data_IF_376973922058
#
_entry.id   IF_376973922058
#
_cell.length_a   1.000
_cell.length_b   1.000
_cell.length_c   1.000
_cell.angle_alpha   90.00
_cell.angle_beta   90.00
_cell.angle_gamma   90.00
#
_symmetry.space_group_name_H-M   'P 1'
#
loop_
_entity.id
_entity.type
_entity.pdbx_description
1 polymer ?
#
# COMPACT_ATOMS: atom_id res chain seq x y z
N UNK A 1 -65.72 32.22 13.23
CA UNK A 1 -64.53 31.67 13.63
C UNK A 1 -63.59 31.83 13.32
N UNK A 2 -62.58 33.45 13.50
CA UNK A 2 -62.45 33.96 14.66
C UNK A 2 -61.97 32.57 15.44
N UNK A 3 -60.91 32.76 16.52
CA UNK A 3 -59.59 33.58 16.93
C UNK A 3 -58.91 32.96 17.76
N UNK A 4 -57.63 32.75 17.71
CA UNK A 4 -56.36 33.27 18.94
C UNK A 4 -56.76 32.05 20.17
N UNK A 5 -55.27 31.70 19.87
CA UNK A 5 -54.79 32.16 21.54
C UNK A 5 -53.25 32.67 20.43
N UNK A 6 -52.82 33.42 20.68
CA UNK A 6 -51.57 34.31 20.99
C UNK A 6 -49.95 33.23 21.33
N UNK A 7 -48.76 33.83 21.36
CA UNK A 7 -48.33 35.45 20.66
C UNK A 7 -47.29 36.12 22.22
N UNK A 8 -46.24 36.63 21.63
CA UNK A 8 -45.21 36.91 21.81
C UNK A 8 -43.84 36.42 21.93
N UNK A 9 -43.16 36.44 21.53
CA UNK A 9 -42.38 38.11 21.65
C UNK A 9 -41.70 37.96 20.35
N UNK A 10 -41.60 38.88 19.68
CA UNK A 10 -40.04 40.47 19.75
C UNK A 10 -39.35 39.87 19.62
N UNK A 11 -38.75 39.85 18.07
CA UNK A 11 -37.87 41.37 17.69
C UNK A 11 -36.47 41.63 18.18
N UNK A 12 -35.52 42.08 17.01
CA UNK A 12 -34.21 42.59 16.78
C UNK A 12 -33.37 40.68 17.06
N UNK A 13 -32.23 40.92 15.89
CA UNK A 13 -31.06 41.43 15.64
C UNK A 13 -31.34 41.11 14.06
N UNK A 14 -30.94 42.28 13.39
CA UNK A 14 -30.36 42.26 11.85
C UNK A 14 -28.79 42.22 11.94
N UNK A 15 -28.32 41.08 11.36
CA UNK A 15 -26.77 41.19 10.87
C UNK A 15 -26.29 40.02 11.44
N UNK A 16 -26.36 39.11 10.64
CA UNK A 16 -25.36 38.47 9.92
C UNK A 16 -25.48 37.88 8.44
N UNK A 17 -25.19 38.75 7.58
CA UNK A 17 -23.96 39.04 6.62
C UNK A 17 -23.81 37.30 6.56
N UNK A 18 -23.85 36.45 5.43
CA UNK A 18 -23.27 35.59 4.70
C UNK A 18 -22.40 34.68 5.68
N UNK A 19 -22.53 33.69 5.95
CA UNK A 19 -21.94 32.84 6.14
C UNK A 19 -22.49 31.53 5.09
N UNK A 20 -22.54 31.81 3.61
CA UNK A 20 -21.97 30.72 2.94
C UNK A 20 -20.45 30.63 3.97
N UNK A 21 -20.81 29.28 4.16
CA UNK A 21 -19.57 28.18 4.44
C UNK A 21 -18.99 28.23 3.02
N UNK A 22 -18.69 28.39 2.46
CA UNK A 22 -17.31 27.92 1.81
C UNK A 22 -16.53 27.76 2.63
N UNK A 23 -16.63 26.17 3.15
CA UNK A 23 -15.45 25.51 3.00
C UNK A 23 -15.46 25.26 1.51
N UNK A 24 -15.46 26.17 0.90
CA UNK A 24 -13.24 26.76 0.52
C UNK A 24 -12.92 25.49 0.32
N UNK A 25 -11.87 25.47 -1.28
CA UNK A 25 -11.83 24.05 -1.71
C UNK A 25 -10.77 23.51 -0.49
N UNK A 26 -11.79 22.07 -0.27
CA UNK A 26 -11.12 21.05 0.75
C UNK A 26 -9.47 21.20 0.56
N UNK A 27 -8.80 20.71 1.81
CA UNK A 27 -7.15 20.90 1.78
C UNK A 27 -6.82 20.09 0.63
N UNK A 28 -7.67 18.52 0.41
CA UNK A 28 -7.15 17.75 -0.61
C UNK A 28 -6.09 18.03 -1.79
N UNK A 29 -6.08 18.92 -2.38
CA UNK A 29 -4.70 19.57 -2.89
C UNK A 29 -3.50 19.90 -2.24
N UNK A 30 -3.76 20.47 -1.08
CA UNK A 30 -2.33 21.15 -0.96
C UNK A 30 -2.01 19.50 0.03
N UNK A 31 -2.42 18.61 0.85
CA UNK A 31 -2.65 17.02 1.02
C UNK A 31 -2.00 16.55 0.34
N UNK A 32 -2.61 16.64 -1.04
CA UNK A 32 -1.72 16.08 -2.37
C UNK A 32 -0.43 16.49 -2.42
N UNK A 33 -0.29 17.61 -2.42
CA UNK A 33 1.12 17.95 -2.61
C UNK A 33 2.19 17.82 -1.78
N UNK A 34 1.73 17.27 -0.21
CA UNK A 34 3.06 17.21 0.73
C UNK A 34 3.04 15.49 0.73
N UNK A 35 2.40 14.35 -0.04
CA UNK A 35 3.04 13.80 -0.56
C UNK A 35 3.84 12.87 -2.13
N UNK A 36 4.68 12.60 -1.83
CA UNK A 36 5.84 11.57 -2.50
C UNK A 36 4.53 10.98 -3.98
N UNK A 37 4.20 11.68 -5.35
CA UNK A 37 3.61 10.41 -6.00
C UNK A 37 4.02 10.87 -7.70
N UNK A 38 4.34 9.12 -8.17
CA UNK A 38 4.65 9.43 -9.71
C UNK A 38 3.58 9.61 -10.34
N UNK A 39 3.59 10.83 -10.99
CA UNK A 39 2.60 11.16 -12.36
C UNK A 39 3.05 10.27 -13.44
N UNK A 40 1.27 9.61 -13.93
CA UNK A 40 1.48 8.43 -15.11
C UNK A 40 2.27 8.50 -15.83
N UNK A 41 2.68 10.20 -15.99
CA UNK A 41 4.21 10.52 -17.43
C UNK A 41 5.34 10.03 -16.85
N UNK A 42 5.84 10.00 -15.59
CA UNK A 42 6.69 9.48 -15.00
C UNK A 42 7.62 7.52 -15.18
N UNK A 43 6.05 6.92 -15.23
CA UNK A 43 6.18 5.44 -15.17
C UNK A 43 5.33 5.19 -15.68
N UNK A 44 5.70 4.44 -17.32
CA UNK A 44 4.35 3.85 -17.98
C UNK A 44 5.31 2.11 -17.71
N UNK A 45 6.28 1.62 -17.64
CA UNK A 45 6.64 0.42 -17.52
C UNK A 45 8.08 0.54 -17.08
N UNK A 46 8.25 -0.36 -16.17
CA UNK A 46 9.41 -1.06 -15.71
C UNK A 46 9.62 -3.04 -15.43
N UNK A 47 10.51 -3.09 -15.63
CA UNK A 47 11.11 -4.24 -15.29
C UNK A 47 12.45 -4.40 -14.43
N UNK A 48 12.44 -5.43 -13.29
CA UNK A 48 13.83 -5.33 -12.52
C UNK A 48 13.40 -7.03 -11.94
N UNK A 49 14.48 -7.32 -12.31
CA UNK A 49 15.13 -8.82 -10.79
C UNK A 49 14.63 -8.78 -9.46
N UNK A 50 14.21 -9.70 -9.03
CA UNK A 50 13.46 -10.23 -7.82
C UNK A 50 14.77 -11.03 -7.26
N UNK A 51 14.88 -10.79 -5.76
CA UNK A 51 15.41 -11.48 -4.79
C UNK A 51 14.59 -12.22 -3.73
N UNK A 52 14.54 -12.98 -2.76
CA UNK A 52 13.85 -13.94 -1.53
C UNK A 52 14.70 -14.31 -0.58
N UNK A 53 14.62 -14.07 0.23
CA UNK A 53 15.65 -14.99 1.18
C UNK A 53 14.97 -16.30 1.78
N UNK A 54 13.05 -16.27 1.20
CA UNK A 54 12.95 -17.49 1.60
C UNK A 54 13.67 -18.21 0.48
N UNK A 55 13.66 -18.30 -0.52
CA UNK A 55 14.65 -19.06 -2.01
C UNK A 55 15.55 -19.71 -1.29
N UNK A 56 16.66 -18.34 -0.79
CA UNK A 56 17.76 -18.94 0.17
C UNK A 56 17.76 -20.32 0.91
N UNK A 57 16.63 -20.09 2.13
CA UNK A 57 16.42 -20.64 3.20
C UNK A 57 15.72 -22.11 2.69
N UNK A 58 15.17 -21.82 1.44
CA UNK A 58 14.36 -23.19 0.48
C UNK A 58 15.85 -24.16 0.30
N UNK A 59 16.84 -23.14 -0.54
CA UNK A 59 18.17 -23.96 -0.64
C UNK A 59 18.68 -24.75 0.26
N UNK A 60 18.81 -23.79 1.65
CA UNK A 60 19.80 -24.36 2.64
C UNK A 60 19.03 -25.78 2.80
N UNK A 61 17.55 -25.87 2.48
CA UNK A 61 17.06 -27.53 3.00
C UNK A 61 17.11 -28.13 2.60
N UNK A 62 17.08 -27.96 1.28
CA UNK A 62 17.57 -28.94 -0.38
C UNK A 62 18.75 -29.29 -0.63
N UNK A 63 19.69 -28.51 -0.48
CA UNK A 63 20.80 -28.27 -1.04
C UNK A 63 21.52 -29.86 -0.60
N UNK A 64 21.42 -30.07 0.98
CA UNK A 64 22.12 -31.23 1.27
C UNK A 64 22.35 -32.45 0.77
N UNK A 65 20.92 -32.75 -0.14
CA UNK A 65 20.17 -33.98 -0.43
C UNK A 65 20.40 -34.27 -2.11
N UNK A 66 20.84 -33.02 -2.76
CA UNK A 66 20.84 -32.65 -4.49
C UNK A 66 22.17 -33.16 -4.97
N UNK A 67 22.04 -33.12 -6.24
CA UNK A 67 23.39 -33.53 -6.70
C UNK A 67 24.03 -32.09 -7.44
N UNK A 68 25.06 -32.28 -7.47
CA UNK A 68 25.66 -31.10 -8.37
C UNK A 68 25.25 -30.45 -9.41
N UNK A 69 24.35 -31.63 -10.53
CA UNK A 69 23.83 -30.99 -11.54
C UNK A 69 22.61 -30.01 -10.92
N UNK A 70 21.84 -30.46 -10.24
CA UNK A 70 20.38 -30.23 -9.47
C UNK A 70 21.04 -28.85 -8.69
N UNK A 71 21.73 -28.78 -8.02
CA UNK A 71 22.20 -27.17 -7.80
C UNK A 71 22.36 -26.09 -8.56
N UNK A 72 23.28 -26.13 -9.54
CA UNK A 72 23.34 -25.65 -10.69
C UNK A 72 22.08 -25.00 -11.57
N UNK A 73 21.14 -26.92 -11.46
CA UNK A 73 20.05 -25.71 -12.18
C UNK A 73 19.06 -25.03 -11.02
N UNK A 74 19.07 -25.10 -9.98
CA UNK A 74 18.28 -24.21 -8.98
C UNK A 74 19.08 -22.66 -8.77
N UNK A 75 20.27 -22.85 -9.07
CA UNK A 75 20.92 -21.28 -9.09
C UNK A 75 20.64 -20.47 -10.62
N UNK A 76 20.36 -21.33 -11.05
CA UNK A 76 19.88 -20.46 -12.74
C UNK A 76 18.75 -19.52 -11.99
N UNK A 77 18.03 -20.24 -11.40
CA UNK A 77 16.03 -19.40 -11.17
C UNK A 77 16.32 -18.51 -11.07
N UNK A 78 15.92 -17.23 -11.59
CA UNK A 78 15.83 -15.78 -11.53
C UNK A 78 14.49 -15.99 -11.64
N UNK A 79 14.19 -14.74 -10.49
CA UNK A 79 12.52 -14.14 -10.40
C UNK A 79 12.52 -12.83 -11.27
N UNK A 80 11.68 -12.29 -11.89
CA UNK A 80 11.71 -11.12 -12.57
C UNK A 80 10.39 -10.50 -12.41
N UNK A 81 10.01 -9.68 -11.92
CA UNK A 81 8.68 -8.35 -11.92
C UNK A 81 8.68 -7.15 -13.19
N UNK A 82 7.14 -7.09 -13.45
CA UNK A 82 7.59 -6.31 -14.76
C UNK A 82 6.42 -5.49 -14.56
N UNK A 83 6.23 -4.36 -14.64
CA UNK A 83 4.93 -3.06 -14.58
C UNK A 83 4.63 -3.03 -15.88
N UNK A 84 3.81 -2.95 -16.54
CA UNK A 84 3.44 -2.44 -17.84
C UNK A 84 1.83 -1.94 -17.53
N UNK A 85 1.69 -0.67 -18.37
CA UNK A 85 0.10 -0.50 -18.92
C UNK A 85 -0.96 -0.90 -17.42
N UNK A 86 -0.51 -0.78 -15.96
CA UNK A 86 -1.16 -0.52 -14.85
C UNK A 86 -1.09 -1.75 -14.29
N UNK A 87 -0.51 -2.95 -14.92
CA UNK A 87 -0.44 -4.51 -14.63
C UNK A 87 0.97 -4.75 -14.32
N UNK A 88 0.73 -5.61 -12.87
CA UNK A 88 1.97 -6.33 -12.53
C UNK A 88 2.35 -7.74 -13.02
N UNK A 89 3.29 -8.08 -13.63
CA UNK A 89 3.61 -9.78 -13.96
C UNK A 89 4.52 -10.05 -13.42
N UNK A 90 4.36 -11.43 -12.45
CA UNK A 90 6.01 -11.90 -12.27
C UNK A 90 5.85 -13.15 -12.64
N UNK A 91 7.35 -13.12 -13.32
CA UNK A 91 8.18 -14.52 -13.68
C UNK A 91 9.01 -14.94 -12.88
N UNK A 92 9.05 -16.64 -13.39
CA UNK A 92 10.84 -17.40 -13.13
C UNK A 92 10.90 -17.71 -14.22
N UNK A 93 12.11 -17.78 -13.95
CA UNK A 93 12.59 -18.14 -15.23
C UNK A 93 12.55 -19.78 -15.22
N UNK A 94 12.72 -20.55 -16.39
CA UNK A 94 12.21 -22.18 -16.29
C UNK A 94 13.14 -22.61 -15.66
N UNK A 95 12.74 -23.52 -14.82
CA UNK A 95 13.56 -24.42 -13.90
C UNK A 95 12.88 -26.16 -14.48
N UNK A 96 14.38 -27.16 -14.12
CA UNK A 96 13.60 -28.39 -14.63
C UNK A 96 13.19 -29.17 -13.53
N UNK A 97 11.99 -29.98 -14.05
CA UNK A 97 11.75 -30.88 -13.19
C UNK A 97 12.19 -31.36 -12.04
N UNK A 98 12.29 -31.66 -11.06
CA UNK A 98 12.95 -32.35 -9.65
C UNK A 98 12.97 -34.13 -9.84
N UNK A 99 13.78 -34.47 -10.17
CA UNK A 99 12.99 -36.07 -9.32
C UNK A 99 12.01 -36.29 -8.13
N UNK A 100 12.32 -35.70 -7.42
CA UNK A 100 11.20 -35.49 -6.17
C UNK A 100 10.13 -34.72 -6.59
N UNK A 101 9.15 -35.37 -6.45
CA UNK A 101 7.72 -34.84 -6.61
C UNK A 101 7.88 -33.88 -5.23
N UNK A 102 8.33 -34.18 -3.35
CA UNK A 102 7.93 -33.04 -2.80
C UNK A 102 8.74 -31.80 -2.93
N UNK A 103 9.89 -31.94 -3.69
CA UNK A 103 10.94 -30.91 -3.92
C UNK A 103 10.14 -29.92 -5.31
N UNK A 104 9.27 -30.39 -5.90
CA UNK A 104 8.60 -29.78 -6.75
C UNK A 104 7.64 -29.13 -6.70
N UNK A 105 6.99 -29.76 -5.43
CA UNK A 105 5.93 -28.97 -4.34
C UNK A 105 6.64 -27.78 -3.80
N UNK A 106 7.65 -28.28 -3.39
CA UNK A 106 8.43 -27.27 -2.37
C UNK A 106 8.86 -25.74 -2.98
N UNK A 107 9.34 -26.22 -4.26
CA UNK A 107 9.77 -24.96 -5.66
C UNK A 107 8.80 -24.17 -5.71
N UNK A 108 7.05 -24.81 -6.16
CA UNK A 108 6.29 -24.70 -6.67
C UNK A 108 5.63 -23.02 -5.56
N UNK A 109 5.59 -23.61 -4.38
CA UNK A 109 4.83 -22.70 -3.10
C UNK A 109 5.85 -21.74 -2.87
N UNK A 110 7.22 -22.04 -3.11
CA UNK A 110 8.70 -20.65 -2.67
C UNK A 110 7.62 -19.82 -3.61
N UNK A 111 8.12 -20.17 -5.37
CA UNK A 111 7.60 -19.31 -6.07
C UNK A 111 6.45 -18.58 -6.42
N UNK A 112 5.48 -19.80 -6.20
CA UNK A 112 4.04 -19.04 -5.62
C UNK A 112 3.93 -17.79 -4.46
N UNK A 113 4.92 -18.19 -3.94
CA UNK A 113 4.59 -17.29 -2.38
C UNK A 113 5.88 -15.48 -2.89
N UNK A 114 6.57 -15.96 -3.57
CA UNK A 114 7.43 -14.96 -4.12
C UNK A 114 6.46 -13.95 -4.93
N UNK A 115 6.04 -14.68 -6.11
CA UNK A 115 4.41 -13.89 -6.76
C UNK A 115 3.90 -13.45 -6.24
N UNK A 116 2.72 -14.01 -5.06
CA UNK A 116 1.76 -13.50 -4.32
C UNK A 116 2.40 -12.26 -3.55
N UNK A 117 3.48 -12.26 -3.02
CA UNK A 117 4.27 -11.15 -1.65
C UNK A 117 4.96 -10.07 -2.48
N UNK A 118 5.18 -10.22 -4.02
CA UNK A 118 5.87 -9.12 -4.60
C UNK A 118 4.99 -8.26 -5.65
N UNK A 119 3.77 -9.21 -6.49
CA UNK A 119 2.59 -8.56 -6.30
C UNK A 119 1.83 -7.82 -5.74
N UNK A 120 1.84 -8.26 -4.45
CA UNK A 120 0.99 -8.10 -3.40
C UNK A 120 1.60 -6.25 -3.09
N UNK A 121 2.83 -6.32 -2.69
CA UNK A 121 3.55 -5.29 -2.34
C UNK A 121 3.51 -4.13 -3.05
N UNK A 122 3.87 -4.32 -4.97
CA UNK A 122 3.96 -3.30 -5.71
C UNK A 122 2.19 -2.92 -6.29
N UNK A 123 0.90 -3.73 -5.78
CA UNK A 123 -0.23 -3.52 -5.68
C UNK A 123 -0.67 -2.34 -4.51
N UNK A 124 -0.35 -2.32 -3.85
CA UNK A 124 -0.35 -1.72 -2.22
C UNK A 124 0.74 -0.33 -2.52
N UNK A 125 1.92 -0.10 -2.93
CA UNK A 125 2.79 0.69 -3.25
C UNK A 125 2.31 1.45 -4.24
N UNK A 126 1.83 0.81 -5.66
CA UNK A 126 1.33 1.29 -6.52
C UNK A 126 0.01 2.31 -5.99
N UNK A 127 -0.75 1.92 -5.26
CA UNK A 127 -1.94 2.66 -4.55
C UNK A 127 -1.62 4.04 -3.66
N UNK A 128 -0.54 3.51 -3.31
CA UNK A 128 0.24 4.62 -2.47
C UNK A 128 1.17 5.78 -3.30
N UNK A 129 1.74 5.35 -4.61
CA UNK A 129 2.48 6.36 -5.02
C UNK A 129 2.24 6.61 -6.26
N UNK A 130 1.22 6.03 -7.10
CA UNK A 130 1.48 5.86 -8.50
C UNK A 130 -0.40 7.08 -8.80
N UNK A 131 -1.02 7.36 -7.82
CA UNK A 131 -1.87 8.08 -7.73
C UNK A 131 -2.01 9.24 -6.72
N UNK A 132 -2.49 10.67 -6.76
CA UNK A 132 -2.78 11.57 -5.31
C UNK A 132 -3.87 10.76 -4.52
N UNK A 133 -2.94 10.57 -3.19
CA UNK A 133 -4.36 10.59 -1.82
C UNK A 133 -5.30 10.95 -2.05
N UNK A 134 -6.00 11.96 -2.33
CA UNK A 134 -7.32 12.20 -2.94
C UNK A 134 -7.52 12.46 -4.46
N UNK A 135 -8.45 11.27 -4.66
CA UNK A 135 -9.26 12.03 -6.42
C UNK A 135 -10.07 12.61 -6.06
N UNK A 136 -9.81 13.76 -6.96
CA UNK A 136 -10.57 14.79 -7.66
C UNK A 136 -12.24 14.49 -7.98
N UNK A 137 -12.29 13.19 -8.24
CA UNK A 137 -13.61 12.88 -8.79
C UNK A 137 -14.49 12.56 -7.46
N UNK A 138 -13.73 11.90 -6.78
CA UNK A 138 -14.39 11.44 -5.36
C UNK A 138 -15.11 12.59 -4.49
N UNK A 139 -16.14 12.46 -3.49
CA UNK A 139 -16.87 13.05 -2.51
C UNK A 139 -16.37 12.88 -1.09
N UNK A 140 -15.45 13.30 -0.46
CA UNK A 140 -15.02 12.97 0.92
C UNK A 140 -15.90 13.89 2.01
N UNK A 141 -16.34 12.89 3.11
CA UNK A 141 -16.89 13.78 4.38
C UNK A 141 -15.84 14.18 4.98
N UNK A 142 -15.13 15.63 5.30
CA UNK A 142 -13.96 15.57 5.83
C UNK A 142 -14.54 16.29 7.53
N UNK A 143 -14.21 15.95 8.33
CA UNK A 143 -14.30 16.52 9.60
C UNK A 143 -13.01 16.75 10.71
N UNK A 144 -13.13 17.55 11.08
CA UNK A 144 -11.96 18.43 11.76
C UNK A 144 -12.07 17.98 13.61
N UNK A 145 -11.18 17.03 14.40
CA UNK A 145 -11.50 17.24 15.87
C UNK A 145 -10.08 17.55 16.55
N UNK A 146 -10.46 17.43 17.65
CA UNK A 146 -9.18 18.49 18.51
C UNK A 146 -7.43 17.58 18.25
N UNK A 147 -7.55 16.51 17.68
CA UNK A 147 -6.37 15.66 17.32
C UNK A 147 -5.61 15.95 15.55
N UNK A 148 -6.85 16.45 14.82
CA UNK A 148 -6.43 16.48 13.16
C UNK A 148 -7.67 16.25 12.70
N UNK A 149 -7.53 15.91 11.40
CA UNK A 149 -8.63 15.31 10.52
C UNK A 149 -8.86 14.16 10.29
N UNK A 150 -10.25 14.05 9.65
CA UNK A 150 -11.15 12.96 9.31
C UNK A 150 -11.61 13.03 7.80
N UNK A 151 -11.32 11.99 7.02
CA UNK A 151 -11.89 11.94 5.52
C UNK A 151 -12.38 10.46 5.55
N UNK A 152 -13.88 10.59 5.28
CA UNK A 152 -14.72 9.64 4.52
C UNK A 152 -15.12 9.05 3.35
N UNK A 153 -14.95 8.17 2.73
CA UNK A 153 -15.65 8.29 1.55
C UNK A 153 -15.87 6.82 1.25
N UNK A 154 -17.00 6.41 -0.10
CA UNK A 154 -17.28 5.02 -0.65
C UNK A 154 -16.37 4.46 -1.31
N UNK A 155 -15.76 3.12 -1.48
CA UNK A 155 -15.31 2.68 -2.65
C UNK A 155 -16.06 1.32 -2.79
N UNK A 156 -17.39 1.62 -4.30
CA UNK A 156 -18.21 0.19 -4.05
C UNK A 156 -18.56 0.16 -2.90
N UNK A 157 -18.92 -0.82 -2.49
CA UNK A 157 -19.31 -1.42 -0.98
C UNK A 157 -18.59 -1.28 0.69
N UNK A 158 -17.88 -0.31 -0.08
CA UNK A 158 -16.73 -1.08 1.19
C UNK A 158 -16.90 0.86 2.02
N UNK A 159 -16.48 0.97 3.01
CA UNK A 159 -16.64 2.62 3.63
C UNK A 159 -14.81 3.01 3.56
N UNK A 160 -14.50 3.75 3.37
CA UNK A 160 -12.85 4.24 3.64
C UNK A 160 -12.97 4.77 4.36
N UNK A 161 -11.94 5.15 5.66
CA UNK A 161 -11.77 6.17 6.69
C UNK A 161 -10.35 6.62 6.88
N UNK A 162 -10.14 8.02 6.67
CA UNK A 162 -8.46 8.41 6.30
C UNK A 162 -8.44 9.20 8.30
N UNK A 163 -7.45 9.38 8.71
CA UNK A 163 -7.03 9.92 10.00
C UNK A 163 -5.43 10.54 9.73
N UNK A 164 -5.79 12.25 9.68
CA UNK A 164 -4.80 12.56 9.92
C UNK A 164 -4.64 13.31 11.09
N UNK A 165 -2.83 13.77 11.49
CA UNK A 165 -2.80 14.79 12.44
C UNK A 165 -3.10 16.18 11.64
N UNK A 166 -2.89 17.16 12.82
CA UNK A 166 -2.94 18.60 12.38
C UNK A 166 -1.56 19.34 11.26
N UNK A 167 -0.61 18.19 10.81
CA UNK A 167 -0.04 18.67 10.07
C UNK A 167 -0.21 17.83 8.84
N UNK A 168 -1.57 17.52 8.86
CA UNK A 168 -2.26 16.64 7.51
C UNK A 168 -0.82 15.56 7.39
N UNK A 169 -0.29 14.64 8.00
CA UNK A 169 0.05 13.30 7.61
C UNK A 169 -0.90 12.26 7.83
N UNK A 170 -0.64 11.18 6.81
CA UNK A 170 -1.57 10.32 7.02
C UNK A 170 -1.25 9.30 8.52
N UNK A 171 -2.39 9.57 9.21
CA UNK A 171 -1.76 8.14 10.30
C UNK A 171 -2.43 7.10 10.43
N UNK A 172 -3.72 7.05 9.60
CA UNK A 172 -4.51 5.67 9.59
C UNK A 172 -5.58 5.36 7.98
N UNK A 173 -5.18 4.46 7.52
CA UNK A 173 -6.38 4.60 6.87
C UNK A 173 -7.25 2.64 7.46
N UNK A 174 -8.61 2.72 7.37
CA UNK A 174 -9.41 1.77 7.82
C UNK A 174 -10.27 1.71 6.47
N UNK A 175 -9.83 0.16 6.33
CA UNK A 175 -11.35 -0.16 4.57
C UNK A 175 -11.69 -1.00 5.43
N UNK A 176 -13.17 -0.87 5.35
CA UNK A 176 -14.50 -1.70 6.30
C UNK A 176 -15.25 -1.91 5.27
N UNK A 177 -16.27 -3.63 4.91
CA UNK A 177 -17.40 -3.54 4.81
C UNK A 177 -17.79 -4.22 6.26
N UNK A 178 -19.49 -4.50 5.99
CA UNK A 178 -19.83 -4.95 7.08
C UNK A 178 -19.60 -6.35 8.31
N UNK A 179 -18.76 -7.11 6.85
CA UNK A 179 -17.82 -8.19 7.33
C UNK A 179 -16.25 -8.24 7.89
N UNK A 180 -15.58 -7.12 7.67
CA UNK A 180 -14.16 -7.04 7.62
C UNK A 180 -13.80 -5.80 7.65
N UNK A 181 -13.48 -5.48 8.80
CA UNK A 181 -12.34 -4.03 8.69
C UNK A 181 -10.74 -4.62 8.57
N UNK A 182 -10.20 -3.36 8.02
CA UNK A 182 -8.99 -3.81 7.81
C UNK A 182 -8.36 -1.62 8.21
N UNK A 183 -7.13 -2.24 8.96
CA UNK A 183 -6.68 -0.82 9.11
C UNK A 183 -5.07 -1.20 8.86
N UNK A 184 -4.90 0.25 8.42
CA UNK A 184 -3.46 0.24 7.53
C UNK A 184 -2.75 1.42 8.19
N UNK A 185 -1.78 1.63 8.77
CA UNK A 185 -1.19 2.60 9.86
C UNK A 185 0.21 2.75 8.62
N UNK A 186 0.54 3.93 7.61
CA UNK A 186 1.60 4.34 6.90
C UNK A 186 2.37 5.05 7.77
N UNK A 187 3.97 4.77 7.72
CA UNK A 187 5.08 5.90 7.93
C UNK A 187 5.61 6.07 6.91
N UNK A 188 6.02 7.26 6.59
CA UNK A 188 6.96 8.22 5.87
C UNK A 188 8.03 8.84 6.14
N UNK A 189 8.78 8.50 4.66
CA UNK A 189 10.19 9.54 5.09
C UNK A 189 10.31 10.98 4.01
N UNK A 190 10.53 11.92 4.48
CA UNK A 190 10.67 13.16 3.98
C UNK A 190 11.70 13.21 2.60
N UNK A 191 11.34 13.53 1.70
CA UNK A 191 12.25 13.72 0.02
C UNK A 191 11.77 15.09 -0.04
N UNK A 192 13.27 15.12 -1.34
CA UNK A 192 13.03 16.49 -1.76
C UNK A 192 11.42 16.58 -2.42
N UNK A 193 10.45 15.60 -3.02
CA UNK A 193 9.88 15.82 -3.65
C UNK A 193 8.64 14.96 -2.84
N UNK A 194 8.64 15.50 -1.62
CA UNK A 194 7.22 14.94 -0.39
C UNK A 194 7.53 14.24 0.44
N UNK A 195 6.75 13.69 1.13
CA UNK A 195 6.51 12.48 1.80
C UNK A 195 6.48 11.12 1.50
N UNK A 196 7.28 10.74 1.19
CA UNK A 196 7.52 8.89 0.47
C UNK A 196 7.04 8.13 1.62
N UNK A 197 6.71 7.33 1.08
CA UNK A 197 5.60 5.70 2.37
C UNK A 197 7.16 4.93 2.28
N UNK A 198 7.62 4.45 3.23
CA UNK A 198 8.51 3.82 3.97
C UNK A 198 8.35 2.88 4.92
N UNK A 199 7.08 2.88 5.06
CA UNK A 199 6.65 1.61 6.24
C UNK A 199 5.03 1.83 6.26
N UNK A 200 4.55 0.41 6.15
CA UNK A 200 2.84 0.24 6.21
C UNK A 200 3.06 -0.81 7.41
N UNK A 201 2.48 -0.85 8.69
CA UNK A 201 1.47 -1.48 9.39
C UNK A 201 -0.01 -2.16 8.68
N UNK A 202 -0.25 -3.19 8.84
CA UNK A 202 -1.77 -3.97 8.80
C UNK A 202 -1.96 -4.33 10.00
N UNK A 203 -3.34 -4.39 10.39
CA UNK A 203 -3.89 -5.20 11.32
C UNK A 203 -5.60 -5.48 10.26
N UNK A 204 -5.21 -7.17 10.10
CA UNK A 204 -6.40 -7.94 9.72
C UNK A 204 -7.18 -8.39 10.56
N UNK A 205 -9.18 -8.14 10.71
CA UNK A 205 -9.44 -9.18 11.40
C UNK A 205 -9.47 -8.12 12.91
N UNK A 206 -9.04 -7.23 13.34
CA UNK A 206 -8.99 -7.13 14.79
C UNK A 206 -8.02 -7.86 15.34
N UNK A 207 -6.83 -8.15 14.56
CA UNK A 207 -5.45 -8.60 15.64
C UNK A 207 -5.60 -10.04 15.28
N UNK A 208 -5.97 -10.82 14.25
CA UNK A 208 -6.09 -12.12 13.88
C UNK A 208 -4.41 -12.25 13.04
N UNK A 209 -4.50 -11.25 12.08
CA UNK A 209 -3.14 -11.06 11.00
C UNK A 209 -2.73 -10.08 11.59
N UNK A 210 -1.12 -9.57 11.60
CA UNK A 210 -0.53 -8.28 11.73
C UNK A 210 0.47 -8.07 10.64
N UNK A 211 0.61 -7.23 9.82
CA UNK A 211 1.63 -6.96 8.70
C UNK A 211 2.50 -6.16 9.38
N UNK A 212 3.89 -6.11 9.34
CA UNK A 212 4.53 -4.87 9.05
C UNK A 212 5.38 -5.23 7.89
N UNK A 213 5.68 -3.90 7.28
CA UNK A 213 6.42 -3.34 6.20
C UNK A 213 7.40 -2.30 6.33
N UNK A 214 8.75 -2.51 5.75
CA UNK A 214 9.52 -1.81 5.72
C UNK A 214 9.75 -1.47 4.47
N UNK A 215 10.16 -0.57 3.49
CA UNK A 215 10.74 -0.41 2.64
C UNK A 215 11.68 0.41 2.19
N UNK A 216 12.86 0.00 1.76
CA UNK A 216 13.98 1.07 1.43
C UNK A 216 13.84 1.10 0.07
N UNK A 217 14.25 2.52 -0.56
CA UNK A 217 14.42 2.90 -1.74
C UNK A 217 15.98 2.67 -2.33
N UNK A 218 15.88 2.89 -3.85
CA UNK A 218 16.63 3.48 -4.85
C UNK A 218 16.45 4.67 -5.61
N UNK A 219 17.38 5.98 -5.85
CA UNK A 219 17.34 6.52 -6.66
C UNK A 219 17.21 6.02 -8.51
N UNK A 220 16.10 5.83 -9.41
CA UNK A 220 16.53 5.58 -10.40
C UNK A 220 16.14 6.60 -11.66
N UNK A 221 16.99 7.50 -12.27
CA UNK A 221 16.42 8.88 -13.09
C UNK A 221 15.44 9.56 -12.61
N UNK A 222 15.65 9.83 -11.10
CA UNK A 222 15.37 10.87 -10.36
C UNK A 222 14.17 10.34 -9.79
N UNK A 223 13.61 8.86 -10.02
CA UNK A 223 12.71 8.35 -9.39
C UNK A 223 13.13 7.54 -8.37
N UNK A 224 12.19 7.25 -6.99
CA UNK A 224 12.21 6.40 -5.89
C UNK A 224 11.49 5.03 -6.26
N UNK A 225 12.50 4.01 -6.39
CA UNK A 225 11.98 2.77 -6.47
C UNK A 225 11.91 1.86 -5.72
N UNK A 226 11.69 0.42 -5.17
CA UNK A 226 11.61 -0.25 -4.28
C UNK A 226 13.21 -0.93 -4.51
N UNK A 227 14.34 -0.80 -3.19
CA UNK A 227 15.46 -1.87 -3.58
C UNK A 227 15.15 -2.99 -2.90
N UNK A 228 14.71 -2.77 -1.47
CA UNK A 228 14.62 -3.71 -0.22
C UNK A 228 13.12 -3.52 0.35
N UNK A 229 11.99 -5.00 0.94
CA UNK A 229 10.79 -4.67 1.33
C UNK A 229 11.32 -6.18 2.12
N UNK A 230 11.31 -5.46 3.39
CA UNK A 230 11.12 -6.66 5.16
C UNK A 230 9.72 -6.64 5.09
N UNK A 231 8.99 -7.82 4.83
CA UNK A 231 7.87 -8.20 5.24
C UNK A 231 8.02 -8.90 6.69
N UNK A 232 7.25 -8.70 8.00
CA UNK A 232 7.00 -9.50 8.96
C UNK A 232 5.46 -9.80 9.58
N UNK A 233 4.86 -11.05 9.06
CA UNK A 233 3.94 -11.31 9.60
C UNK A 233 3.79 -12.17 10.65
N UNK A 234 2.87 -11.81 11.54
CA UNK A 234 2.26 -12.32 12.52
C UNK A 234 0.99 -12.96 12.73
N UNK A 235 0.51 -14.08 12.49
CA UNK A 235 -0.63 -14.93 12.57
C UNK A 235 -0.54 -15.87 13.66
N UNK A 236 -1.74 -15.81 14.56
CA UNK A 236 -1.41 -16.97 15.68
C UNK A 236 -0.21 -17.24 16.48
N UNK A 237 0.40 -16.14 16.53
CA UNK A 237 1.68 -16.48 17.69
C UNK A 237 2.88 -17.25 17.06
N UNK A 238 2.42 -17.38 15.19
CA UNK A 238 3.77 -17.79 14.80
C UNK A 238 4.50 -16.37 13.87
N UNK A 239 5.29 -16.04 13.83
CA UNK A 239 5.67 -14.80 12.78
C UNK A 239 6.91 -15.37 11.88
N UNK A 240 6.70 -14.79 10.68
CA UNK A 240 7.02 -15.34 9.48
C UNK A 240 8.02 -13.76 9.41
N UNK A 241 9.22 -13.88 8.58
CA UNK A 241 10.31 -12.85 7.64
C UNK A 241 10.19 -13.25 7.15
N UNK A 242 9.96 -11.87 5.96
CA UNK A 242 10.65 -12.30 4.40
C UNK A 242 11.14 -10.82 4.22
N UNK A 243 12.09 -10.89 3.14
CA UNK A 243 13.09 -10.06 2.54
C UNK A 243 12.63 -9.95 1.42
N UNK A 244 12.45 -9.16 0.53
CA UNK A 244 11.99 -9.24 -1.10
C UNK A 244 13.19 -8.17 -1.37
N UNK A 245 14.11 -8.05 -2.77
CA UNK A 245 14.89 -7.18 -3.07
C UNK A 245 14.77 -7.29 -4.52
N UNK A 246 14.53 -5.55 -4.79
CA UNK A 246 14.44 -5.72 -6.48
C UNK A 246 15.88 -4.35 -6.80
N UNK A 247 16.22 -5.63 -7.87
CA UNK A 247 17.59 -4.58 -8.52
C UNK A 247 17.30 -4.78 -10.33
N UNK A 248 18.60 -4.20 -10.82
CA UNK A 248 18.86 -4.21 -12.13
C UNK A 248 17.23 -3.74 -12.92
N UNK A 249 16.70 -2.64 -12.05
CA UNK A 249 15.70 -1.92 -13.07
C UNK A 249 16.13 -1.70 -14.29
N UNK A 250 15.10 -1.65 -15.38
CA UNK A 250 14.91 -1.04 -16.78
C UNK A 250 13.63 -0.23 -16.58
N UNK A 251 14.07 0.75 -16.80
CA UNK A 251 12.69 1.80 -17.52
C UNK A 251 12.87 2.11 -18.47
N UNK A 252 11.41 2.16 -18.95
CA UNK A 252 11.18 2.27 -20.73
C UNK A 252 10.10 3.12 -20.68
#
# INVERSE_FOLDING_TARGET
>A
MYKKLLFLVLMVVLVFSQISYAFDMKPTAEINKMYYYLNHSQIHKFSCEVSTDLFEQMKEQIYPNLSNKDKKEIDRIKFYLTFKDQQLVFKASRYPKFSSEQMNKGMNQVIDGTDKMSVGFFKLWNGMILEPLFDEAKKYDFSENETGYTAAYKELDNNVQLSFDKDYILQKMIYGSEKQNFTLIPGFTPTNDGLLISKIDMDLGNGMMKEHMEIEYQEIKNIYLPESVKVKVNMFQTEQNVVLKFFNYKLN
#
